data_IF_193475523577
#
_entry.id   IF_193475523577
#
_cell.length_a   1.000
_cell.length_b   1.000
_cell.length_c   1.000
_cell.angle_alpha   90.00
_cell.angle_beta   90.00
_cell.angle_gamma   90.00
#
_symmetry.space_group_name_H-M   'P 1'
#
loop_
_entity.id
_entity.type
_entity.pdbx_description
1 polymer ?
#
# COMPACT_ATOMS: atom_id res chain seq x y z
N UNK A 1 45.79 10.77 21.29
CA UNK A 1 45.34 9.25 22.18
C UNK A 1 45.48 7.88 21.51
N UNK A 2 46.00 7.02 22.50
CA UNK A 2 46.16 5.93 22.36
C UNK A 2 45.16 5.19 22.34
N UNK A 3 44.77 4.44 21.15
CA UNK A 3 43.47 3.80 21.26
C UNK A 3 43.43 2.54 21.72
N UNK A 4 44.48 1.66 22.42
CA UNK A 4 44.64 0.89 23.26
C UNK A 4 45.49 1.00 24.42
N UNK A 5 44.80 0.28 25.23
CA UNK A 5 44.99 0.86 26.86
C UNK A 5 46.07 -0.04 27.35
N UNK A 6 47.06 0.37 27.80
CA UNK A 6 48.39 0.30 28.05
C UNK A 6 47.90 -1.06 28.88
N UNK A 7 46.74 -1.04 29.92
CA UNK A 7 46.67 -2.50 30.39
C UNK A 7 45.90 -3.24 30.29
N UNK A 8 45.78 -3.60 28.59
CA UNK A 8 44.89 -4.79 28.24
C UNK A 8 45.80 -6.00 28.41
N UNK A 9 45.49 -7.41 28.77
CA UNK A 9 46.13 -8.92 29.22
C UNK A 9 45.48 -9.60 28.17
N UNK A 10 46.24 -10.08 27.08
CA UNK A 10 45.61 -11.08 26.07
C UNK A 10 45.82 -12.35 26.81
N UNK A 11 44.62 -13.09 26.90
CA UNK A 11 44.84 -14.58 26.83
C UNK A 11 44.66 -15.55 25.18
N UNK A 12 45.77 -15.93 25.33
CA UNK A 12 45.77 -16.72 23.98
C UNK A 12 44.93 -17.92 23.31
N UNK A 13 44.16 -18.20 24.56
CA UNK A 13 43.27 -18.89 24.79
C UNK A 13 41.74 -18.88 23.92
N UNK A 14 41.94 -17.88 25.06
CA UNK A 14 40.11 -17.04 25.04
C UNK A 14 40.54 -16.42 23.38
N UNK A 15 41.45 -16.03 22.58
CA UNK A 15 41.72 -15.08 21.56
C UNK A 15 41.09 -16.24 20.67
N UNK A 16 42.22 -17.68 20.67
CA UNK A 16 42.29 -18.33 19.51
C UNK A 16 40.60 -18.68 19.61
N UNK A 17 39.67 -19.10 20.51
CA UNK A 17 38.51 -19.69 20.65
C UNK A 17 37.04 -18.37 20.17
N UNK A 18 37.30 -17.36 20.43
CA UNK A 18 36.86 -15.71 19.72
C UNK A 18 36.84 -15.89 18.20
N UNK A 19 38.27 -16.48 18.03
CA UNK A 19 38.54 -15.88 16.31
C UNK A 19 37.89 -17.24 15.39
N UNK A 20 37.94 -18.30 16.41
CA UNK A 20 37.21 -19.61 15.18
C UNK A 20 35.98 -19.00 15.58
N UNK A 21 35.29 -18.85 16.58
CA UNK A 21 33.78 -18.65 16.35
C UNK A 21 33.13 -17.83 15.75
N UNK A 22 34.46 -16.34 15.11
CA UNK A 22 34.27 -15.12 14.20
C UNK A 22 34.07 -15.90 13.24
N UNK A 23 35.24 -17.24 12.73
CA UNK A 23 35.16 -17.73 11.33
C UNK A 23 34.35 -18.36 11.03
N UNK A 24 33.35 -19.45 12.21
CA UNK A 24 32.37 -19.81 11.86
C UNK A 24 30.76 -18.59 11.26
N UNK A 25 30.98 -17.82 11.85
CA UNK A 25 29.77 -16.67 11.87
C UNK A 25 29.93 -15.36 10.88
N UNK A 26 31.37 -14.97 10.78
CA UNK A 26 31.29 -14.28 9.52
C UNK A 26 32.39 -14.42 8.45
N UNK A 27 32.70 -15.70 8.54
CA UNK A 27 33.29 -16.33 7.37
C UNK A 27 35.02 -15.75 7.34
N UNK A 28 36.16 -16.19 7.17
CA UNK A 28 37.46 -16.65 7.08
C UNK A 28 38.22 -15.41 6.56
N UNK A 29 37.71 -14.93 5.84
CA UNK A 29 37.90 -14.32 4.62
C UNK A 29 37.67 -12.22 5.17
N UNK A 30 36.60 -11.93 6.08
CA UNK A 30 36.27 -11.33 6.38
C UNK A 30 36.60 -10.73 8.08
N UNK A 31 37.11 -11.67 8.74
CA UNK A 31 37.66 -11.93 10.20
C UNK A 31 39.08 -11.44 9.97
N UNK A 32 40.00 -11.96 8.73
CA UNK A 32 41.41 -12.15 8.32
C UNK A 32 41.00 -10.38 8.14
N UNK A 33 40.51 -9.60 7.71
CA UNK A 33 40.44 -8.33 6.93
C UNK A 33 39.99 -7.44 8.17
N UNK A 34 39.25 -8.09 9.06
CA UNK A 34 39.16 -6.89 10.27
C UNK A 34 40.16 -6.98 10.94
N UNK A 35 40.95 -7.99 11.14
CA UNK A 35 41.98 -8.40 12.28
C UNK A 35 43.26 -7.25 11.44
N UNK A 36 43.59 -7.28 9.99
CA UNK A 36 44.47 -7.00 9.54
C UNK A 36 44.30 -5.27 9.60
N UNK A 37 43.04 -4.54 9.63
CA UNK A 37 42.71 -3.13 9.55
C UNK A 37 43.00 -2.55 10.60
N UNK A 38 42.18 -3.14 11.50
CA UNK A 38 42.60 -3.10 13.30
C UNK A 38 43.67 -3.19 13.59
N UNK A 39 44.97 -4.15 13.16
CA UNK A 39 46.11 -3.43 13.19
C UNK A 39 47.09 -2.30 12.94
N UNK A 40 46.20 -2.22 11.40
CA UNK A 40 47.06 -0.86 10.60
C UNK A 40 46.84 -0.03 11.44
N UNK A 41 44.98 0.79 11.80
CA UNK A 41 44.94 1.25 12.86
C UNK A 41 45.50 1.32 14.15
N UNK A 42 46.05 0.83 14.58
CA UNK A 42 46.73 0.37 15.72
C UNK A 42 48.36 0.76 15.45
N UNK A 43 48.65 0.92 14.21
CA UNK A 43 50.12 1.16 13.96
C UNK A 43 51.16 0.39 13.70
N UNK A 44 50.69 -0.68 13.51
CA UNK A 44 51.55 -2.22 12.79
C UNK A 44 51.91 -1.72 11.51
N UNK A 45 52.90 -2.05 11.12
CA UNK A 45 53.58 -2.25 9.92
C UNK A 45 53.17 -3.08 8.71
N UNK A 46 52.72 -2.46 7.88
CA UNK A 46 52.27 -2.98 6.81
C UNK A 46 52.42 -4.54 6.36
N UNK A 47 54.17 -4.79 6.45
CA UNK A 47 54.67 -5.87 6.22
C UNK A 47 54.67 -6.77 7.21
N UNK A 48 54.45 -6.81 8.47
CA UNK A 48 54.51 -7.43 9.52
C UNK A 48 53.01 -8.01 9.78
N UNK A 49 51.91 -7.24 9.59
CA UNK A 49 50.40 -7.77 9.23
C UNK A 49 50.10 -8.60 8.33
N UNK A 50 50.74 -8.48 7.17
CA UNK A 50 50.73 -9.32 5.80
C UNK A 50 51.41 -10.29 6.08
N UNK A 51 52.37 -10.24 6.58
CA UNK A 51 52.80 -11.51 7.31
C UNK A 51 52.62 -12.69 8.17
N UNK A 52 51.81 -11.99 9.31
CA UNK A 52 51.31 -12.83 10.38
C UNK A 52 49.90 -12.76 9.63
N UNK A 53 49.75 -12.28 9.04
CA UNK A 53 48.36 -12.86 8.11
C UNK A 53 48.00 -14.00 7.11
N UNK A 54 49.56 -13.99 6.75
CA UNK A 54 49.50 -14.99 5.84
C UNK A 54 48.80 -14.55 4.40
N UNK A 55 49.05 -13.70 4.27
CA UNK A 55 48.52 -12.89 2.86
C UNK A 55 49.81 -11.77 1.88
N UNK A 56 49.32 -11.76 0.86
CA UNK A 56 50.48 -11.58 -0.22
C UNK A 56 50.31 -9.76 0.50
N UNK A 57 51.73 -9.01 0.20
CA UNK A 57 51.15 -7.58 0.48
C UNK A 57 50.29 -6.62 -0.48
N UNK A 58 50.14 -7.44 -1.56
CA UNK A 58 49.66 -6.25 -2.59
C UNK A 58 48.38 -6.65 -2.58
N UNK A 59 47.81 -7.92 -2.10
CA UNK A 59 46.65 -8.50 -1.65
C UNK A 59 45.60 -7.15 -0.72
N UNK A 60 46.89 -7.10 0.82
CA UNK A 60 46.80 -6.16 1.74
C UNK A 60 46.21 -4.71 1.42
N UNK A 61 47.32 -4.28 0.53
CA UNK A 61 47.60 -2.81 0.33
C UNK A 61 46.01 -2.00 -0.28
N UNK A 62 45.53 -3.75 -1.68
CA UNK A 62 44.72 -3.44 -2.13
C UNK A 62 42.99 -3.24 -1.45
N UNK A 63 43.31 -4.41 -0.58
CA UNK A 63 42.15 -4.21 0.78
C UNK A 63 42.02 -2.58 1.76
N UNK A 64 43.82 -2.07 1.81
CA UNK A 64 43.64 -0.91 2.55
C UNK A 64 43.22 0.03 1.94
N UNK A 65 43.44 0.50 0.52
CA UNK A 65 43.02 1.28 -0.78
C UNK A 65 41.43 1.16 -0.95
N UNK A 66 40.97 0.15 -0.73
CA UNK A 66 39.18 -0.21 -0.89
C UNK A 66 38.58 0.57 0.66
N UNK A 67 38.91 -0.33 1.63
CA UNK A 67 38.41 0.10 3.16
C UNK A 67 38.54 1.95 2.75
N UNK A 68 39.53 2.28 2.26
CA UNK A 68 39.75 4.20 2.40
C UNK A 68 38.46 4.94 1.51
N UNK A 69 38.63 4.25 -0.18
CA UNK A 69 37.44 4.00 -0.90
C UNK A 69 36.55 4.28 -0.47
N UNK A 70 35.71 2.89 0.00
CA UNK A 70 34.45 2.88 0.19
C UNK A 70 34.39 1.59 1.55
N UNK A 71 34.96 2.86 2.42
CA UNK A 71 34.81 2.37 4.45
C UNK A 71 34.65 0.78 4.67
N UNK A 72 33.11 0.81 4.97
CA UNK A 72 32.47 -0.85 5.56
C UNK A 72 32.79 -1.54 4.42
N UNK A 73 32.17 -1.14 3.56
CA UNK A 73 32.10 -1.91 2.06
C UNK A 73 33.10 -2.67 1.58
N UNK A 74 34.14 -2.30 1.65
CA UNK A 74 35.55 -3.06 1.77
C UNK A 74 35.34 -4.59 1.67
N UNK A 75 35.28 -4.81 2.96
CA UNK A 75 35.08 -5.86 3.74
C UNK A 75 34.24 -6.89 3.37
N UNK A 76 33.20 -6.86 2.53
CA UNK A 76 32.44 -7.65 1.77
C UNK A 76 32.68 -8.08 0.41
N UNK A 77 32.59 -9.30 -0.17
CA UNK A 77 32.39 -9.63 -1.62
C UNK A 77 31.87 -8.91 -2.48
N UNK A 78 31.82 -7.89 -2.97
CA UNK A 78 30.60 -7.31 -3.46
C UNK A 78 30.50 -8.51 -5.40
N UNK A 79 30.92 -9.44 -5.51
CA UNK A 79 30.50 -10.06 -5.91
C UNK A 79 29.41 -11.44 -6.20
N UNK A 80 29.08 -11.38 -4.71
CA UNK A 80 28.18 -12.28 -4.22
C UNK A 80 27.10 -10.86 -3.88
N UNK A 81 26.24 -11.66 -3.94
CA UNK A 81 24.82 -10.94 -3.36
C UNK A 81 24.79 -10.86 -2.15
N UNK A 82 24.71 -9.76 -1.09
CA UNK A 82 25.12 -9.38 0.04
C UNK A 82 24.30 -10.43 1.05
N UNK A 83 25.14 -10.62 1.70
CA UNK A 83 25.04 -11.93 3.02
C UNK A 83 24.02 -11.32 3.62
N UNK A 84 22.43 -11.84 3.50
CA UNK A 84 21.54 -10.94 4.18
C UNK A 84 21.55 -12.05 5.14
N UNK A 85 22.14 -11.58 6.84
CA UNK A 85 22.16 -12.05 8.04
C UNK A 85 20.46 -12.01 7.49
N UNK A 86 19.63 -12.77 7.77
CA UNK A 86 18.38 -12.42 8.44
C UNK A 86 18.25 -12.00 9.61
N UNK A 87 18.52 -10.38 10.12
CA UNK A 87 17.54 -9.99 10.34
C UNK A 87 16.76 -10.25 10.49
N UNK A 88 15.45 -11.09 11.87
CA UNK A 88 14.22 -11.22 11.86
C UNK A 88 13.59 -9.88 11.77
N UNK A 89 13.46 -9.16 10.76
CA UNK A 89 12.43 -8.23 10.77
C UNK A 89 11.52 -8.27 11.38
N UNK A 90 11.00 -8.10 12.59
CA UNK A 90 9.77 -8.78 12.99
C UNK A 90 8.69 -8.76 12.00
N UNK A 91 8.15 -10.07 11.52
CA UNK A 91 7.29 -10.35 10.35
C UNK A 91 6.12 -9.28 10.52
N UNK A 92 6.20 -8.67 8.81
CA UNK A 92 5.12 -7.57 8.70
C UNK A 92 4.36 -7.94 9.47
N UNK A 93 3.57 -7.02 10.03
CA UNK A 93 2.44 -7.30 10.75
C UNK A 93 1.11 -7.54 10.07
N UNK A 94 0.80 -8.65 10.80
CA UNK A 94 -0.19 -9.43 9.90
C UNK A 94 -1.59 -8.69 10.21
N UNK A 95 -2.17 -8.03 8.77
CA UNK A 95 -3.18 -7.21 8.95
C UNK A 95 -4.53 -8.09 8.73
N UNK A 96 -5.44 -8.61 9.21
CA UNK A 96 -6.51 -9.61 8.58
C UNK A 96 -7.44 -8.74 9.09
N UNK A 97 -8.70 -9.19 7.76
CA UNK A 97 -9.99 -8.41 8.37
C UNK A 97 -10.88 -9.31 8.14
N UNK A 98 -11.98 -9.19 9.42
CA UNK A 98 -12.90 -10.10 9.59
C UNK A 98 -14.38 -9.07 9.52
N UNK A 99 -15.28 -9.65 9.21
CA UNK A 99 -16.54 -9.21 8.81
C UNK A 99 -17.85 -9.81 9.77
N UNK A 100 -18.59 -9.25 11.02
CA UNK A 100 -19.61 -9.08 11.22
C UNK A 100 -21.09 -8.84 10.84
N UNK A 101 -22.20 -9.15 11.55
CA UNK A 101 -23.55 -8.46 11.10
C UNK A 101 -23.22 -6.72 11.19
N UNK A 102 -22.63 -6.95 12.87
CA UNK A 102 -22.75 -5.66 12.87
C UNK A 102 -21.06 -4.84 13.08
N UNK A 103 -20.05 -5.90 12.69
CA UNK A 103 -18.81 -4.60 13.17
C UNK A 103 -17.85 -5.54 11.71
N UNK A 104 -17.21 -3.98 11.57
CA UNK A 104 -15.82 -4.75 10.44
C UNK A 104 -14.68 -4.55 11.91
N UNK A 105 -13.76 -5.99 11.89
CA UNK A 105 -13.06 -6.20 13.00
C UNK A 105 -11.40 -5.90 12.23
N UNK A 106 -10.58 -4.93 12.23
CA UNK A 106 -9.40 -5.16 11.94
C UNK A 106 -8.20 -5.77 12.79
N UNK A 107 -7.59 -6.75 12.75
CA UNK A 107 -6.43 -7.48 13.47
C UNK A 107 -4.84 -7.03 13.46
N UNK A 108 -4.67 -6.93 14.33
CA UNK A 108 -2.90 -6.41 14.34
C UNK A 108 -2.25 -7.34 14.58
N UNK A 109 -1.73 -8.00 13.72
CA UNK A 109 -0.50 -8.97 14.40
C UNK A 109 -1.28 -10.11 15.52
N UNK A 110 -0.05 -10.47 15.85
CA UNK A 110 -0.36 -11.92 16.59
C UNK A 110 -0.98 -11.34 18.24
N UNK A 111 -0.98 -10.35 18.77
CA UNK A 111 -1.10 -9.96 20.16
C UNK A 111 -3.08 -9.29 20.82
N UNK A 112 -3.71 -9.96 19.62
CA UNK A 112 -4.90 -9.61 20.06
C UNK A 112 -5.69 -8.14 20.20
N UNK A 113 -4.89 -7.05 19.11
CA UNK A 113 -4.96 -5.81 18.56
C UNK A 113 -6.06 -5.83 17.87
N UNK A 114 -7.28 -4.83 18.06
CA UNK A 114 -8.09 -5.29 16.99
C UNK A 114 -8.89 -3.79 16.79
N UNK A 115 -9.22 -3.44 15.42
CA UNK A 115 -9.30 -2.20 15.67
C UNK A 115 -11.17 -2.44 15.28
N UNK A 116 -12.27 -2.02 16.31
CA UNK A 116 -13.68 -2.60 15.86
C UNK A 116 -14.29 -1.41 15.30
N UNK A 117 -15.21 -1.80 14.02
CA UNK A 117 -15.82 -0.41 12.82
C UNK A 117 -17.27 -0.82 13.29
N UNK A 118 -18.50 0.01 13.72
CA UNK A 118 -19.36 -0.15 13.74
C UNK A 118 -19.82 -0.19 11.79
N UNK A 119 -20.66 -1.31 11.35
CA UNK A 119 -20.67 -1.35 10.16
C UNK A 119 -21.83 -0.18 9.86
N UNK A 120 -22.82 0.27 10.41
CA UNK A 120 -24.02 1.28 10.50
C UNK A 120 -23.09 2.49 10.61
N UNK A 121 -21.85 2.75 10.42
CA UNK A 121 -21.10 3.93 10.50
C UNK A 121 -20.33 3.89 9.06
N UNK A 122 -20.89 3.97 7.69
CA UNK A 122 -20.98 3.33 6.77
C UNK A 122 -19.21 4.72 6.22
N UNK A 123 -19.33 5.75 6.55
CA UNK A 123 -18.55 6.90 6.71
C UNK A 123 -16.78 6.60 7.05
N UNK A 124 -17.00 6.14 8.56
CA UNK A 124 -16.05 5.27 9.99
C UNK A 124 -15.64 4.36 8.76
N UNK A 125 -16.16 3.42 8.43
CA UNK A 125 -15.67 2.43 7.37
C UNK A 125 -14.59 2.84 6.39
N UNK A 126 -15.02 3.56 5.71
CA UNK A 126 -14.65 3.83 4.30
C UNK A 126 -13.54 4.43 4.79
N UNK A 127 -13.24 5.51 5.61
CA UNK A 127 -12.08 6.15 6.32
C UNK A 127 -11.02 5.53 6.83
N UNK A 128 -11.64 4.38 7.71
CA UNK A 128 -10.30 3.48 8.35
C UNK A 128 -9.90 2.38 6.90
N UNK A 129 -10.60 1.69 6.26
CA UNK A 129 -10.14 0.80 5.28
C UNK A 129 -9.36 1.26 4.17
N UNK A 130 -9.65 2.53 3.89
CA UNK A 130 -9.01 3.07 2.60
C UNK A 130 -7.88 3.45 3.66
N UNK A 131 -7.42 4.23 4.58
CA UNK A 131 -6.09 4.59 5.42
C UNK A 131 -5.34 3.55 5.21
N UNK A 132 -5.88 2.04 5.77
CA UNK A 132 -4.95 0.70 6.02
C UNK A 132 -4.35 0.36 4.17
N UNK A 133 -5.56 1.00 3.54
CA UNK A 133 -5.00 0.74 1.79
C UNK A 133 -3.90 1.38 1.51
N UNK A 134 -4.00 2.76 1.76
CA UNK A 134 -2.95 3.95 1.27
C UNK A 134 -1.77 3.47 2.24
N UNK A 135 -1.48 2.90 3.20
CA UNK A 135 -0.70 2.59 3.54
C UNK A 135 0.13 0.83 3.60
N UNK A 136 -0.92 0.31 2.39
CA UNK A 136 -0.10 -0.95 2.06
C UNK A 136 -0.44 -2.07 2.81
N UNK A 137 -1.33 -1.58 4.20
CA UNK A 137 -1.41 -3.00 4.87
C UNK A 137 -2.66 -3.70 4.69
N UNK A 138 -3.50 -3.39 3.62
CA UNK A 138 -4.80 -3.65 3.16
C UNK A 138 -4.71 -3.59 1.93
N UNK A 139 -5.29 -4.92 0.96
CA UNK A 139 -5.33 -4.61 -0.64
C UNK A 139 -6.94 -4.21 -0.97
N UNK A 140 -6.74 -3.30 -1.87
CA UNK A 140 -8.42 -2.65 -2.51
C UNK A 140 -8.79 -3.59 -2.64
N UNK A 141 -8.99 -5.01 -2.82
CA UNK A 141 -10.09 -6.18 -3.39
C UNK A 141 -10.40 -6.40 -1.78
N UNK A 142 -10.22 -6.67 -0.74
CA UNK A 142 -10.24 -6.69 0.27
C UNK A 142 -11.47 -6.13 1.18
N UNK A 143 -10.93 -4.62 0.98
CA UNK A 143 -11.61 -3.61 0.92
C UNK A 143 -12.87 -3.69 0.41
N UNK A 144 -12.48 -4.05 -0.85
CA UNK A 144 -13.81 -4.03 -1.79
C UNK A 144 -14.74 -4.74 -1.59
N UNK A 145 -14.35 -5.86 -1.04
CA UNK A 145 -15.56 -6.77 -0.45
C UNK A 145 -16.24 -6.98 0.59
N UNK A 146 -15.05 -6.02 1.69
CA UNK A 146 -16.14 -5.41 2.78
C UNK A 146 -17.18 -4.29 2.62
N UNK A 147 -16.85 -3.60 1.87
CA UNK A 147 -17.56 -2.42 1.51
C UNK A 147 -18.67 -2.82 0.40
N UNK A 148 -18.97 -3.80 0.27
CA UNK A 148 -19.88 -4.34 -1.01
C UNK A 148 -19.70 -3.41 -2.32
N UNK A 149 -17.96 -2.62 -2.78
CA UNK A 149 -17.83 -1.98 -4.30
C UNK A 149 -17.30 -2.66 -5.11
N UNK A 150 -17.02 -1.93 -6.29
CA UNK A 150 -16.22 -2.69 -6.95
C UNK A 150 -14.89 -2.20 -6.80
N UNK A 151 -13.58 -3.15 -6.70
CA UNK A 151 -12.30 -2.57 -6.76
C UNK A 151 -11.98 -1.41 -7.67
N UNK A 152 -12.64 -1.31 -8.77
CA UNK A 152 -12.28 0.19 -9.37
C UNK A 152 -12.82 1.52 -8.55
N UNK A 153 -13.94 1.39 -8.14
CA UNK A 153 -14.44 2.28 -7.57
C UNK A 153 -13.40 2.40 -6.26
N UNK A 154 -13.19 1.53 -5.52
CA UNK A 154 -12.43 1.47 -4.17
C UNK A 154 -11.47 2.30 -4.29
N UNK A 155 -10.82 2.09 -5.41
CA UNK A 155 -8.77 3.12 -5.80
C UNK A 155 -9.79 4.49 -6.49
N UNK A 156 -10.73 4.42 -7.23
CA UNK A 156 -11.17 5.65 -7.22
C UNK A 156 -11.48 6.98 -6.01
N UNK A 157 -12.66 5.60 -5.06
CA UNK A 157 -12.63 7.00 -3.99
C UNK A 157 -10.95 6.68 -3.01
N UNK A 158 -10.45 6.17 -2.92
CA UNK A 158 -8.73 5.84 -2.22
C UNK A 158 -7.93 6.78 -2.80
N UNK A 159 -7.93 7.00 -3.81
CA UNK A 159 -7.74 8.20 -4.74
C UNK A 159 -8.12 9.64 -4.32
N UNK A 160 -9.30 9.64 -4.58
CA UNK A 160 -10.17 11.14 -3.96
C UNK A 160 -9.71 11.29 -2.29
N UNK A 161 -10.06 10.37 -1.53
CA UNK A 161 -9.50 10.91 -0.39
C UNK A 161 -8.29 11.21 -0.34
N UNK A 162 -7.15 10.48 -0.96
CA UNK A 162 -5.76 11.12 -0.56
C UNK A 162 -5.59 12.38 -1.22
N UNK A 163 -5.91 12.84 -1.96
CA UNK A 163 -5.91 14.37 -2.71
C UNK A 163 -6.93 15.20 -2.33
N UNK A 164 -8.16 14.87 -1.78
CA UNK A 164 -8.83 15.90 -1.58
C UNK A 164 -9.56 15.74 0.00
N UNK A 165 -8.92 14.36 1.11
CA UNK A 165 -9.63 14.44 2.31
C UNK A 165 -11.29 13.73 2.53
N UNK A 166 -11.21 12.99 3.76
CA UNK A 166 -12.21 12.27 3.83
C UNK A 166 -13.85 13.02 3.35
N UNK A 167 -13.88 14.62 3.30
CA UNK A 167 -14.86 14.77 2.44
C UNK A 167 -15.44 14.53 1.11
N UNK A 168 -14.12 13.87 0.68
CA UNK A 168 -14.92 13.08 -0.93
C UNK A 168 -15.50 12.17 -0.45
N UNK A 169 -15.53 11.27 0.56
CA UNK A 169 -16.22 9.94 1.01
C UNK A 169 -17.99 10.29 1.32
N UNK A 170 -18.05 11.76 1.64
CA UNK A 170 -19.29 12.03 1.94
C UNK A 170 -20.59 11.65 0.85
N UNK A 171 -21.38 10.70 0.70
CA UNK A 171 -21.93 10.81 -0.71
C UNK A 171 -22.91 12.02 -0.93
N UNK A 172 -22.30 12.74 -1.90
CA UNK A 172 -22.95 14.32 -2.25
C UNK A 172 -24.09 14.16 -3.01
N UNK A 173 -24.63 13.26 -3.30
CA UNK A 173 -25.93 13.05 -4.21
C UNK A 173 -27.15 13.20 -3.46
N UNK A 174 -27.44 14.66 -3.50
CA UNK A 174 -28.64 14.66 -3.29
C UNK A 174 -29.13 14.37 -4.50
N UNK A 175 -29.71 13.06 -4.55
CA UNK A 175 -31.16 13.02 -5.91
C UNK A 175 -31.67 14.21 -5.68
N UNK A 176 -32.22 14.27 -7.12
CA UNK A 176 -33.66 14.75 -7.90
C UNK A 176 -34.63 14.71 -7.08
N UNK A 177 -35.33 15.27 -6.29
CA UNK A 177 -35.59 15.55 -5.36
C UNK A 177 -37.29 15.67 -6.19
N UNK A 178 -37.53 16.68 -7.60
CA UNK A 178 -38.46 16.71 -8.11
C UNK A 178 -38.05 16.68 -9.74
N UNK A 179 -38.81 15.64 -10.19
CA UNK A 179 -38.56 15.86 -12.14
C UNK A 179 -38.83 17.11 -12.78
N UNK A 180 -38.26 18.09 -12.85
CA UNK A 180 -38.42 19.82 -14.10
C UNK A 180 -38.61 19.46 -14.89
N UNK A 181 -38.66 17.92 -15.76
CA UNK A 181 -39.25 18.20 -17.01
C UNK A 181 -40.44 17.47 -16.93
N UNK A 182 -40.86 16.97 -15.72
CA UNK A 182 -42.35 16.36 -15.94
C UNK A 182 -43.07 16.49 -14.76
N UNK A 183 -43.19 17.93 -15.07
CA UNK A 183 -44.45 18.51 -13.73
C UNK A 183 -45.92 17.80 -13.82
N UNK A 184 -46.52 17.96 -13.08
CA UNK A 184 -47.70 17.37 -12.95
C UNK A 184 -48.22 17.54 -14.34
N UNK A 185 -48.62 18.67 -14.23
CA UNK A 185 -49.44 19.14 -15.85
C UNK A 185 -48.81 18.42 -16.74
N UNK A 186 -47.09 18.24 -17.68
CA UNK A 186 -46.60 17.34 -18.02
C UNK A 186 -47.25 15.92 -18.67
N UNK A 187 -47.32 15.03 -16.79
CA UNK A 187 -47.82 13.86 -16.91
C UNK A 187 -49.27 13.88 -17.26
N UNK A 188 -49.58 15.08 -16.84
CA UNK A 188 -51.25 14.93 -17.29
C UNK A 188 -51.69 14.76 -18.81
N UNK A 189 -50.68 15.67 -19.56
CA UNK A 189 -50.38 15.69 -20.68
C UNK A 189 -50.47 14.16 -21.59
N UNK A 190 -48.87 13.33 -21.09
CA UNK A 190 -48.92 12.62 -21.00
C UNK A 190 -50.36 11.60 -21.43
N UNK A 191 -50.78 11.44 -20.28
CA UNK A 191 -51.97 10.37 -20.15
C UNK A 191 -53.12 10.66 -21.05
N UNK A 192 -53.05 12.57 -21.11
CA UNK A 192 -54.37 12.24 -22.24
C UNK A 192 -53.97 12.07 -23.51
N UNK A 193 -52.69 12.07 -23.84
CA UNK A 193 -52.19 11.75 -25.27
C UNK A 193 -52.29 10.60 -25.38
N UNK A 194 -51.91 9.82 -24.51
CA UNK A 194 -52.27 8.23 -24.84
C UNK A 194 -53.20 7.92 -24.62
N UNK A 195 -54.05 7.72 -23.80
CA UNK A 195 -55.96 7.71 -23.86
C UNK A 195 -56.25 8.26 -24.73
N UNK A 196 -55.84 9.59 -25.76
CA UNK A 196 -56.83 9.72 -26.76
C UNK A 196 -55.86 8.98 -28.14
N UNK A 197 -55.10 8.59 -27.99
CA UNK A 197 -54.83 7.47 -28.96
C UNK A 197 -55.06 6.31 -28.94
N UNK A 198 -55.03 5.58 -27.87
CA UNK A 198 -55.84 5.04 -27.65
C UNK A 198 -56.83 4.23 -27.85
N UNK A 199 -58.25 5.50 -27.66
CA UNK A 199 -59.69 5.79 -28.31
C UNK A 199 -59.52 5.76 -29.93
N UNK A 200 -58.92 6.59 -30.21
CA UNK A 200 -59.01 6.82 -31.91
C UNK A 200 -57.81 5.91 -32.73
N UNK A 201 -57.23 5.39 -32.24
CA UNK A 201 -56.85 3.75 -32.87
C UNK A 201 -55.08 4.23 -32.99
N UNK A 202 -55.04 5.48 -32.78
CA UNK A 202 -53.36 5.78 -33.16
C UNK A 202 -52.34 5.04 -31.93
N UNK A 203 -51.00 5.37 -32.71
CA UNK A 203 -50.26 4.59 -31.75
C UNK A 203 -49.38 5.63 -30.33
N UNK A 204 -49.91 4.56 -29.30
CA UNK A 204 -49.43 4.70 -28.11
C UNK A 204 -47.95 4.87 -27.75
N UNK A 205 -47.14 4.59 -28.52
CA UNK A 205 -45.35 4.37 -28.39
C UNK A 205 -44.98 5.25 -27.83
N UNK A 206 -44.36 5.38 -26.81
CA UNK A 206 -43.34 6.80 -26.55
C UNK A 206 -42.92 7.44 -27.19
N UNK A 207 -42.42 6.85 -28.31
CA UNK A 207 -41.94 7.69 -29.64
C UNK A 207 -43.12 8.61 -30.08
N UNK A 208 -44.32 8.01 -30.16
CA UNK A 208 -45.04 8.70 -31.18
C UNK A 208 -45.65 9.56 -29.77
N UNK A 209 -46.20 9.03 -28.57
CA UNK A 209 -46.27 10.37 -27.47
C UNK A 209 -45.43 11.56 -27.37
N UNK A 210 -44.34 10.98 -27.84
CA UNK A 210 -42.83 12.03 -27.40
C UNK A 210 -43.38 13.41 -28.08
N UNK A 211 -43.10 12.52 -29.64
CA UNK A 211 -43.54 13.74 -30.62
C UNK A 211 -44.72 14.51 -30.53
N UNK A 212 -45.81 14.05 -30.37
CA UNK A 212 -46.56 14.61 -30.17
C UNK A 212 -46.56 16.12 -29.08
N UNK A 213 -46.45 15.36 -28.05
CA UNK A 213 -45.94 16.62 -26.62
C UNK A 213 -44.82 17.43 -27.20
N UNK A 214 -43.99 16.66 -28.03
CA UNK A 214 -42.88 17.70 -28.97
C UNK A 214 -43.73 18.92 -29.78
N UNK A 215 -44.65 18.36 -30.30
CA UNK A 215 -45.73 19.32 -31.30
C UNK A 215 -46.47 20.26 -30.22
N UNK A 216 -47.40 19.85 -29.11
CA UNK A 216 -48.44 20.22 -28.79
C UNK A 216 -48.19 20.82 -27.51
N UNK A 217 -46.80 21.21 -27.12
CA UNK A 217 -46.07 21.62 -26.03
C UNK A 217 -44.82 22.50 -25.79
N UNK A 218 -44.31 22.12 -27.15
CA UNK A 218 -43.03 22.66 -27.67
C UNK A 218 -41.52 22.20 -27.05
N UNK A 219 -42.02 20.76 -26.11
CA UNK A 219 -41.32 20.25 -24.98
C UNK A 219 -40.71 18.73 -25.18
N UNK A 220 -38.97 18.73 -25.69
CA UNK A 220 -38.78 17.40 -26.00
C UNK A 220 -38.49 16.67 -24.75
N UNK A 221 -39.07 15.67 -25.04
CA UNK A 221 -38.87 14.36 -23.79
C UNK A 221 -38.23 13.26 -24.36
N UNK A 222 -37.36 12.42 -23.39
CA UNK A 222 -36.62 11.26 -24.09
C UNK A 222 -37.71 10.31 -24.02
N UNK A 223 -37.78 9.15 -25.39
CA UNK A 223 -38.56 8.21 -25.49
C UNK A 223 -38.36 7.25 -23.97
N UNK A 224 -37.02 6.96 -23.66
CA UNK A 224 -37.18 5.96 -22.29
C UNK A 224 -37.59 6.76 -21.03
N UNK A 225 -37.76 8.26 -20.99
CA UNK A 225 -38.26 9.17 -19.97
C UNK A 225 -39.67 8.86 -20.33
N UNK A 226 -40.59 8.69 -21.42
CA UNK A 226 -42.05 9.21 -21.51
C UNK A 226 -42.15 7.50 -20.95
N UNK A 227 -41.51 6.11 -21.79
CA UNK A 227 -41.79 5.00 -21.00
C UNK A 227 -41.53 4.76 -19.53
N UNK A 228 -41.00 5.39 -19.17
CA UNK A 228 -41.30 4.82 -17.38
C UNK A 228 -42.11 5.87 -16.39
N UNK A 229 -42.95 6.72 -17.19
CA UNK A 229 -43.96 7.89 -16.36
C UNK A 229 -44.73 6.90 -17.35
N UNK A 230 -45.46 6.11 -18.21
CA UNK A 230 -46.47 5.30 -18.97
C UNK A 230 -46.88 3.87 -18.61
N UNK A 231 -45.23 3.75 -17.74
CA UNK A 231 -45.63 1.61 -17.18
C UNK A 231 -45.76 2.27 -15.83
#
# INVERSE_FOLDING_TARGET
>A
MSNCPIDLHFSKTHSNKRIEKAYEGLGVKIVTRIIGFTLFLLGAKREDIAQYLQISMGTFLSFLTRADQYGLLAFEDRRKSAYKKVVTTEAPVKVSLAVTEQNVIIQLGGNNQEIIIPRKNLLQCKVILLTFVNNGLLTPKEVSEVLGFSVRHTRDLNGKMHEGDVYWLIDKRKGQIQDYRFTPEIKAELIQQVAANAITGKPTSSRAVSQQIKERCNLVLPDRSVRLHMN
#
